data_IF_254107573909
#
_entry.id   IF_254107573909
#
_cell.length_a   1.000
_cell.length_b   1.000
_cell.length_c   1.000
_cell.angle_alpha   90.00
_cell.angle_beta   90.00
_cell.angle_gamma   90.00
#
_symmetry.space_group_name_H-M   'P 1'
#
loop_
_entity.id
_entity.type
_entity.pdbx_description
1 polymer ?
#
# COMPACT_ATOMS: atom_id res chain seq x y z
N UNK A 1 -12.97 20.64 11.03
CA UNK A 1 -13.92 20.44 10.58
C UNK A 1 -13.57 19.88 9.05
N UNK A 2 -13.21 18.39 8.81
CA UNK A 2 -13.55 17.66 7.79
C UNK A 2 -14.72 17.16 7.23
N UNK A 3 -15.07 17.50 6.21
CA UNK A 3 -16.48 16.99 5.28
C UNK A 3 -16.34 16.11 4.90
N UNK A 4 -16.76 14.57 5.14
CA UNK A 4 -16.82 13.67 4.63
C UNK A 4 -17.63 13.21 3.78
N UNK A 5 -17.23 13.20 2.89
CA UNK A 5 -18.70 12.91 1.29
C UNK A 5 -18.65 11.12 0.61
N UNK A 6 -19.80 11.08 0.95
CA UNK A 6 -20.37 9.65 0.43
C UNK A 6 -20.17 9.32 -0.59
N UNK A 7 -18.89 8.38 -1.20
CA UNK A 7 -18.96 8.74 -2.84
C UNK A 7 -19.56 6.92 -3.21
N UNK A 8 -19.92 6.10 -4.12
CA UNK A 8 -20.47 5.16 -4.35
C UNK A 8 -19.55 4.00 -3.69
N UNK A 9 -20.05 2.71 -4.36
CA UNK A 9 -18.97 1.58 -3.12
C UNK A 9 -19.18 0.80 -4.62
N UNK A 10 -17.38 0.82 -4.80
CA UNK A 10 -16.73 0.40 -6.02
C UNK A 10 -15.61 0.79 -6.51
N UNK A 11 -15.34 2.19 -6.30
CA UNK A 11 -13.78 3.30 -6.05
C UNK A 11 -13.71 3.03 -4.82
N UNK A 12 -11.95 2.49 -4.77
CA UNK A 12 -11.17 2.34 -3.43
C UNK A 12 -10.77 3.50 -2.70
N UNK A 13 -11.58 3.33 -1.67
CA UNK A 13 -11.18 4.82 -0.53
C UNK A 13 -10.00 4.73 -0.24
N UNK A 14 -9.19 5.68 -0.69
CA UNK A 14 -7.92 6.05 -0.70
C UNK A 14 -7.89 8.07 0.00
N UNK A 15 -7.55 7.88 1.20
CA UNK A 15 -7.13 9.01 1.79
C UNK A 15 -5.08 9.17 2.49
N UNK A 16 -4.73 10.31 2.40
CA UNK A 16 -3.64 10.49 2.52
C UNK A 16 -3.54 11.85 3.58
N UNK A 17 -2.67 11.97 4.41
CA UNK A 17 -2.00 13.12 5.18
C UNK A 17 -1.07 12.76 5.23
N UNK A 18 0.04 14.82 5.30
CA UNK A 18 1.07 14.74 4.86
C UNK A 18 1.83 15.92 6.12
N UNK A 19 2.92 15.66 6.85
CA UNK A 19 3.22 16.50 7.94
C UNK A 19 4.76 16.60 8.42
N UNK A 20 4.77 17.81 8.65
CA UNK A 20 6.31 17.82 9.78
C UNK A 20 6.42 18.16 10.72
N UNK A 21 7.33 17.00 11.51
CA UNK A 21 7.62 17.25 12.84
C UNK A 21 8.64 18.25 12.90
N UNK A 22 8.61 18.74 14.49
CA UNK A 22 9.94 19.71 15.18
C UNK A 22 11.17 19.53 14.79
N UNK A 23 11.21 18.25 14.73
CA UNK A 23 12.67 17.61 14.26
C UNK A 23 13.06 17.83 13.02
N UNK A 24 12.36 17.97 12.27
CA UNK A 24 12.08 17.95 10.52
C UNK A 24 12.23 16.60 10.11
N UNK A 25 11.89 15.84 10.89
CA UNK A 25 11.17 14.60 10.11
C UNK A 25 9.60 14.89 8.96
N UNK A 26 9.82 14.03 7.89
CA UNK A 26 9.04 14.24 7.20
C UNK A 26 7.85 12.79 7.46
N UNK A 27 6.59 13.09 7.90
CA UNK A 27 5.38 12.16 8.17
C UNK A 27 4.20 11.78 7.20
N UNK A 28 4.02 10.41 6.48
CA UNK A 28 3.10 10.72 5.86
C UNK A 28 2.44 9.49 6.05
N UNK A 29 0.68 9.61 6.36
CA UNK A 29 -0.22 8.48 6.50
C UNK A 29 -1.02 8.40 5.51
N UNK A 30 -1.47 6.58 4.68
CA UNK A 30 -2.05 6.59 3.91
C UNK A 30 -3.47 5.60 4.33
N UNK A 31 -4.29 5.46 4.06
CA UNK A 31 -5.45 4.25 4.00
C UNK A 31 -6.13 4.08 2.86
N UNK A 32 -6.53 2.59 2.78
CA UNK A 32 -6.65 2.20 1.33
C UNK A 32 -7.72 1.10 1.57
N UNK A 33 -8.84 1.17 0.95
CA UNK A 33 -9.64 -0.33 0.44
C UNK A 33 -9.18 -1.31 -1.20
N UNK A 34 -8.91 -2.24 -0.72
CA UNK A 34 -8.73 -2.64 -2.43
C UNK A 34 -9.48 -3.86 -2.03
N UNK A 35 -10.35 -4.23 -3.44
CA UNK A 35 -10.73 -5.61 -3.49
C UNK A 35 -10.05 -6.14 -4.62
N UNK A 36 -10.23 -7.72 -4.13
CA UNK A 36 -9.88 -8.89 -5.10
C UNK A 36 -10.98 -10.11 -5.71
N UNK A 37 -11.66 -9.45 -6.68
CA UNK A 37 -12.71 -10.62 -7.22
C UNK A 37 -11.82 -11.77 -7.78
N UNK A 38 -12.71 -12.99 -7.79
CA UNK A 38 -12.80 -14.09 -9.03
C UNK A 38 -11.05 -15.06 -7.86
N UNK A 39 -10.57 -14.91 -6.65
CA UNK A 39 -9.56 -15.74 -5.97
C UNK A 39 -10.38 -16.64 -5.33
N UNK A 40 -9.58 -17.85 -5.27
CA UNK A 40 -9.93 -18.99 -4.98
C UNK A 40 -9.91 -18.68 -3.45
N UNK A 41 -9.34 -18.23 -2.48
CA UNK A 41 -9.24 -18.18 -0.98
C UNK A 41 -8.37 -16.51 -0.49
N UNK A 42 -8.98 -16.33 0.75
CA UNK A 42 -8.29 -15.54 1.40
C UNK A 42 -6.74 -15.38 1.89
N UNK A 43 -6.06 -16.69 1.90
CA UNK A 43 -4.65 -17.24 1.92
C UNK A 43 -3.92 -16.98 0.77
N UNK A 44 -4.92 -17.44 -0.23
CA UNK A 44 -4.12 -16.59 -1.49
C UNK A 44 -3.53 -15.21 -2.05
N UNK A 45 -4.66 -14.32 -1.42
CA UNK A 45 -4.08 -12.61 -1.57
C UNK A 45 -3.42 -12.43 -0.27
N UNK A 46 -3.32 -13.71 0.82
CA UNK A 46 -2.03 -13.28 1.96
C UNK A 46 -1.20 -13.45 1.55
N UNK A 47 -0.86 -15.01 1.37
CA UNK A 47 0.30 -15.13 0.59
C UNK A 47 0.98 -14.13 -0.58
N UNK A 48 0.01 -13.98 -1.02
CA UNK A 48 0.58 -12.82 -3.32
C UNK A 48 1.21 -11.66 -2.02
N UNK A 49 0.25 -11.29 -0.67
CA UNK A 49 1.19 -9.71 -0.35
C UNK A 49 2.11 -10.14 0.33
N UNK A 50 2.40 -10.90 1.43
CA UNK A 50 3.57 -11.55 2.27
C UNK A 50 4.86 -11.75 1.12
N UNK A 51 4.25 -12.57 -0.17
CA UNK A 51 5.72 -12.60 -0.99
C UNK A 51 5.94 -10.67 -1.72
N UNK A 52 5.22 -10.11 -1.96
CA UNK A 52 5.35 -8.67 -2.40
C UNK A 52 6.11 -8.39 -1.56
N UNK A 53 5.95 -8.19 0.05
CA UNK A 53 6.36 -7.50 1.02
C UNK A 53 8.13 -8.15 1.22
N UNK A 54 8.26 -9.34 1.09
CA UNK A 54 9.70 -9.83 0.93
C UNK A 54 10.29 -9.51 -0.08
N UNK A 55 9.78 -9.32 -1.30
CA UNK A 55 10.48 -8.56 -2.50
C UNK A 55 10.79 -7.71 -2.10
N UNK A 56 9.87 -6.53 -1.48
CA UNK A 56 10.21 -5.40 -1.36
C UNK A 56 11.29 -4.65 -0.37
N UNK A 57 11.71 -5.93 0.67
CA UNK A 57 12.97 -5.38 2.02
C UNK A 57 14.04 -5.09 0.66
N UNK A 58 14.58 -6.25 -0.12
CA UNK A 58 15.51 -6.90 -0.85
C UNK A 58 16.48 -5.74 -1.55
N UNK A 59 15.27 -5.34 -2.82
CA UNK A 59 15.58 -3.94 -3.72
C UNK A 59 16.16 -3.23 -3.21
N UNK A 60 15.91 -2.25 -1.77
CA UNK A 60 16.33 -1.26 -1.05
C UNK A 60 17.62 -1.12 -0.79
N UNK A 61 18.10 -2.39 -0.81
CA UNK A 61 20.05 -2.80 -0.70
C UNK A 61 20.91 -2.66 -1.66
N UNK A 62 20.44 -2.93 -2.51
CA UNK A 62 21.68 -3.21 -4.43
C UNK A 62 21.80 -1.92 -4.96
N UNK A 63 21.02 -1.42 -4.42
CA UNK A 63 21.94 -0.29 -5.56
C UNK A 63 22.27 0.82 -5.46
N UNK A 64 23.25 1.11 -4.24
CA UNK A 64 24.15 2.39 -3.58
C UNK A 64 25.57 1.31 -3.51
N UNK A 65 25.66 2.14 -4.73
CA UNK A 65 27.48 2.00 -5.17
C UNK A 65 28.59 3.18 -4.24
N UNK A 66 27.55 4.02 -3.78
CA UNK A 66 28.33 5.15 -2.57
C UNK A 66 27.11 5.66 -1.43
N UNK A 67 26.91 5.07 -0.84
CA UNK A 67 25.84 5.49 -0.27
C UNK A 67 25.67 6.77 0.70
N UNK A 68 24.79 7.81 0.39
CA UNK A 68 24.12 8.94 1.19
C UNK A 68 22.74 8.56 1.39
N UNK A 69 22.68 7.13 2.65
CA UNK A 69 21.40 6.56 2.74
C UNK A 69 20.42 7.62 3.91
N UNK A 70 19.55 8.04 3.08
CA UNK A 70 18.44 8.45 4.29
C UNK A 70 17.58 7.56 4.48
N UNK A 71 17.39 7.76 5.99
CA UNK A 71 16.57 6.13 6.26
C UNK A 71 14.87 6.65 7.09
N UNK A 72 14.52 5.35 5.92
CA UNK A 72 12.95 5.70 6.29
C UNK A 72 12.17 4.37 6.73
N UNK A 73 11.87 5.03 7.72
CA UNK A 73 11.03 3.63 8.51
C UNK A 73 9.13 3.90 8.43
N UNK A 74 8.76 2.46 7.87
CA UNK A 74 7.42 1.99 7.37
C UNK A 74 6.44 1.40 8.39
N UNK A 75 5.47 1.70 8.94
CA UNK A 75 5.04 1.04 9.67
C UNK A 75 3.99 0.91 8.88
N UNK A 76 2.63 -0.05 9.07
CA UNK A 76 1.77 -0.86 8.41
C UNK A 76 0.57 -1.49 9.18
N UNK A 77 -0.46 -1.83 8.79
CA UNK A 77 -1.86 -2.65 9.48
C UNK A 77 -2.16 -3.00 8.10
N UNK A 78 -2.67 -4.42 7.97
CA UNK A 78 -3.40 -4.77 6.71
C UNK A 78 -4.41 -5.72 7.22
N UNK A 79 -5.71 -5.59 7.15
CA UNK A 79 -7.04 -6.77 7.45
C UNK A 79 -7.60 -6.89 6.31
N UNK A 80 -7.37 -8.23 6.19
CA UNK A 80 -8.49 -9.29 4.79
C UNK A 80 -9.89 -9.85 5.43
N UNK A 81 -10.65 -9.41 5.10
CA UNK A 81 -11.93 -10.08 5.10
C UNK A 81 -13.01 -10.51 3.70
N UNK A 82 -13.78 -11.74 3.49
CA UNK A 82 -14.10 -12.32 2.48
C UNK A 82 -15.31 -11.65 2.83
N UNK A 83 -15.88 -11.29 1.43
CA UNK A 83 -17.02 -11.34 0.71
C UNK A 83 -17.57 -11.89 -0.33
N UNK A 84 -18.54 -12.78 0.37
CA UNK A 84 -19.45 -13.46 -0.78
C UNK A 84 -20.29 -12.81 -1.70
N UNK A 85 -20.46 -12.13 -3.17
CA UNK A 85 -21.84 -11.71 -3.52
C UNK A 85 -22.78 -12.82 -3.59
N UNK A 86 -24.19 -12.73 -2.55
CA UNK A 86 -25.09 -13.19 -3.05
C UNK A 86 -25.99 -12.96 -4.17
N UNK A 87 -25.78 -13.30 -4.75
CA UNK A 87 -27.18 -13.19 -6.12
C UNK A 87 -28.06 -14.62 -5.80
N UNK A 88 -29.48 -13.96 -5.95
CA UNK A 88 -30.54 -14.28 -5.04
C UNK A 88 -30.95 -15.68 -5.61
N UNK A 89 -29.96 -16.17 -6.91
CA UNK A 89 -30.46 -17.23 -7.36
C UNK A 89 -29.56 -18.48 -8.02
N UNK A 90 -28.56 -17.99 -7.19
CA UNK A 90 -27.10 -19.29 -8.01
C UNK A 90 -26.58 -19.23 -6.65
N UNK A 91 -26.13 -20.93 -6.26
CA UNK A 91 -25.11 -21.40 -5.64
C UNK A 91 -23.58 -20.90 -5.14
N UNK A 92 -23.47 -20.51 -6.54
CA UNK A 92 -21.69 -19.98 -7.33
C UNK A 92 -21.71 -18.86 -7.06
N UNK A 93 -21.92 -17.81 -5.75
CA UNK A 93 -21.43 -16.73 -5.49
C UNK A 93 -19.76 -16.38 -5.54
N UNK A 94 -19.53 -15.21 -6.51
CA UNK A 94 -17.89 -15.25 -6.69
C UNK A 94 -17.54 -14.79 -4.91
N UNK A 95 -16.29 -15.20 -5.35
CA UNK A 95 -15.66 -14.79 -3.75
C UNK A 95 -15.24 -13.50 -4.11
N UNK A 96 -14.79 -12.22 -3.10
CA UNK A 96 -13.91 -11.09 -3.31
C UNK A 96 -13.50 -11.31 -1.72
N UNK A 97 -12.19 -10.93 -1.96
CA UNK A 97 -11.28 -10.39 -0.83
C UNK A 97 -11.37 -9.31 -1.27
N UNK A 98 -11.45 -8.62 -0.01
CA UNK A 98 -11.58 -7.17 0.52
C UNK A 98 -9.94 -6.64 1.58
N UNK A 99 -8.94 -6.36 1.20
CA UNK A 99 -7.91 -5.63 1.83
C UNK A 99 -8.31 -4.51 2.49
N UNK A 100 -8.41 -4.20 3.62
CA UNK A 100 -7.89 -2.82 4.29
C UNK A 100 -6.94 -2.80 4.50
N UNK A 101 -6.09 -1.78 4.10
CA UNK A 101 -4.51 -1.57 4.83
C UNK A 101 -4.33 0.23 5.17
N UNK A 102 -3.93 0.51 6.24
CA UNK A 102 -3.51 1.95 6.80
C UNK A 102 -1.57 1.91 6.63
N UNK A 103 -1.12 2.82 6.26
CA UNK A 103 0.77 2.96 6.17
C UNK A 103 0.87 4.26 7.21
N UNK A 104 1.60 4.29 7.91
CA UNK A 104 2.23 5.33 8.51
C UNK A 104 3.95 5.26 8.18
N UNK A 105 4.26 6.54 7.26
CA UNK A 105 5.89 6.30 6.49
C UNK A 105 6.46 7.98 7.65
N UNK A 106 7.86 7.42 7.95
CA UNK A 106 8.55 8.56 8.67
C UNK A 106 9.81 8.60 7.88
N UNK A 107 10.11 9.66 7.33
CA UNK A 107 11.41 9.88 7.00
C UNK A 107 12.00 10.70 7.81
N UNK A 108 13.05 10.02 7.83
CA UNK A 108 14.10 11.21 9.04
C UNK A 108 15.09 12.13 8.41
N UNK A 109 15.11 13.28 9.15
CA UNK A 109 15.48 14.15 8.69
C UNK A 109 17.20 14.15 8.56
N UNK A 110 18.39 14.21 7.66
CA UNK A 110 18.99 13.73 7.19
C UNK A 110 20.36 14.73 7.80
N UNK A 111 21.54 14.51 8.60
CA UNK A 111 22.03 15.21 9.24
C UNK A 111 23.77 15.66 7.89
N UNK A 112 22.79 15.23 6.72
CA UNK A 112 23.72 15.65 5.56
C UNK A 112 23.19 16.65 4.54
N UNK A 113 23.84 17.44 3.99
CA UNK A 113 23.00 17.96 2.87
C UNK A 113 22.28 17.05 1.77
N UNK A 114 21.01 17.38 1.83
CA UNK A 114 19.95 16.80 0.93
C UNK A 114 19.27 17.81 0.13
N UNK A 115 19.13 17.79 -1.31
CA UNK A 115 18.32 19.05 -2.01
C UNK A 115 16.69 19.09 -1.68
N UNK A 116 16.31 19.87 -1.69
CA UNK A 116 14.62 19.74 -1.19
C UNK A 116 14.13 18.98 -2.19
N UNK A 117 14.52 19.32 -3.48
CA UNK A 117 13.91 18.18 -4.76
C UNK A 117 14.17 16.75 -4.36
N UNK A 118 15.46 16.32 -3.71
CA UNK A 118 15.50 15.30 -3.39
C UNK A 118 14.65 14.66 -2.14
N UNK A 119 14.70 15.16 -1.53
CA UNK A 119 13.73 15.11 -0.10
C UNK A 119 12.15 15.21 -0.57
N UNK A 120 11.53 15.88 -1.22
CA UNK A 120 10.38 15.81 -2.00
C UNK A 120 9.86 14.58 -2.78
N UNK A 121 11.06 14.04 -3.74
CA UNK A 121 10.96 12.47 -4.17
C UNK A 121 10.99 11.67 -3.34
N UNK A 122 11.74 11.96 -2.32
CA UNK A 122 11.92 10.50 -1.24
C UNK A 122 10.85 10.62 -0.17
N UNK A 123 9.73 12.12 0.21
CA UNK A 123 8.87 11.79 0.58
C UNK A 123 7.52 11.37 -0.31
N UNK A 124 7.32 11.89 -1.02
CA UNK A 124 6.12 12.01 -2.11
C UNK A 124 5.56 10.32 -2.13
N UNK A 125 6.27 9.35 -1.95
CA UNK A 125 6.46 7.90 -2.14
C UNK A 125 4.69 7.19 -1.98
N UNK A 126 4.48 7.59 -0.85
CA UNK A 126 3.55 6.25 -0.08
C UNK A 126 2.33 6.47 -1.10
N UNK A 127 1.93 7.66 -1.78
CA UNK A 127 0.81 7.21 -2.80
C UNK A 127 1.03 6.36 -3.93
N UNK A 128 2.74 6.05 -4.25
CA UNK A 128 3.16 5.56 -5.17
C UNK A 128 3.11 4.04 -4.80
N UNK A 129 3.44 3.86 -3.95
CA UNK A 129 3.82 2.12 -3.12
C UNK A 129 2.42 1.63 -3.17
N UNK A 130 1.47 2.47 -2.62
CA UNK A 130 0.25 1.72 -2.53
C UNK A 130 -0.37 1.48 -3.81
N UNK A 131 0.16 1.77 -4.93
CA UNK A 131 -0.12 1.38 -6.11
C UNK A 131 0.71 0.36 -6.70
N UNK A 132 2.21 0.28 -6.74
CA UNK A 132 3.24 -0.68 -6.58
C UNK A 132 2.65 -2.09 -6.16
N UNK A 133 2.33 -2.07 -4.85
CA UNK A 133 1.80 -2.83 -4.24
C UNK A 133 0.49 -3.38 -4.65
N UNK A 134 -0.73 -2.84 -5.22
CA UNK A 134 -1.41 -3.72 -5.56
C UNK A 134 -1.62 -3.92 -7.05
N UNK A 135 -0.09 -3.68 -7.22
CA UNK A 135 -0.40 -3.85 -8.90
C UNK A 135 0.67 -5.36 -8.95
N UNK A 136 1.58 -5.15 -7.94
CA UNK A 136 2.02 -6.75 -8.08
C UNK A 136 1.56 -7.75 -7.34
N UNK A 137 0.55 -7.54 -6.00
CA UNK A 137 0.01 -8.60 -5.53
C UNK A 137 -1.53 -8.97 -7.03
N UNK A 138 -1.78 -8.03 -7.61
CA UNK A 138 -2.97 -8.26 -8.67
C UNK A 138 -1.82 -9.22 -10.11
N UNK A 139 -0.56 -8.72 -10.00
CA UNK A 139 0.05 -9.75 -11.16
C UNK A 139 0.44 -11.04 -10.20
N UNK A 140 0.43 -11.35 -8.99
CA UNK A 140 0.88 -12.43 -8.43
C UNK A 140 -0.70 -13.52 -8.71
N UNK A 141 -1.49 -12.77 -8.24
CA UNK A 141 -3.05 -13.52 -8.35
C UNK A 141 -3.53 -13.82 -9.66
N UNK A 142 -3.29 -12.78 -10.17
CA UNK A 142 -3.94 -13.19 -11.73
C UNK A 142 -3.03 -13.24 -13.16
N UNK A 143 -2.16 -13.91 -12.87
CA UNK A 143 -0.63 -13.89 -13.53
C UNK A 143 -1.10 -15.13 -14.29
N UNK A 144 -1.94 -16.28 -13.86
CA UNK A 144 -2.11 -17.17 -14.13
C UNK A 144 -4.12 -17.14 -15.20
N UNK A 145 -3.84 -16.55 -15.22
CA UNK A 145 -5.31 -16.55 -16.28
C UNK A 145 -5.32 -15.41 -17.61
N UNK A 146 -4.02 -16.26 -18.24
CA UNK A 146 -3.60 -15.18 -19.60
C UNK A 146 -2.83 -16.67 -20.44
#
# INVERSE_FOLDING_TARGET
>A
MARSCHLPEGQGQESHEHFEMENGDICCSGLNVLHFPGVTSLQQVFDAFLFYLSNMEISITERLGHVTNVRKDISGAVVLTVNKKQDANEDDGELVVTMRRAAFLKLHHPEFPVSPAAMQELGGGIAKWGNVMVKAVREILYASGR
#
